data_IF_410291122543
#
_entry.id   IF_410291122543
#
_cell.length_a   1.000
_cell.length_b   1.000
_cell.length_c   1.000
_cell.angle_alpha   90.00
_cell.angle_beta   90.00
_cell.angle_gamma   90.00
#
_symmetry.space_group_name_H-M   'P 1'
#
loop_
_entity.id
_entity.type
_entity.pdbx_description
1 polymer ?
#
# COMPACT_ATOMS: atom_id res chain seq x y z
N UNK A 1 -40.86 61.26 26.87
CA UNK A 1 -39.97 60.96 25.75
C UNK A 1 -39.28 60.06 26.32
N UNK A 2 -37.68 60.47 26.81
CA UNK A 2 -36.48 60.23 27.19
C UNK A 2 -36.93 58.12 27.45
N UNK A 3 -37.81 57.93 28.35
CA UNK A 3 -38.08 56.35 29.14
C UNK A 3 -38.68 55.70 27.79
N UNK A 4 -39.21 56.15 27.10
CA UNK A 4 -39.71 55.36 25.82
C UNK A 4 -38.82 54.91 24.68
N UNK A 5 -37.64 55.76 24.51
CA UNK A 5 -36.98 55.74 23.83
C UNK A 5 -36.08 54.73 24.47
N UNK A 6 -35.50 54.43 25.73
CA UNK A 6 -34.61 53.48 26.52
C UNK A 6 -35.09 52.50 25.99
N UNK A 7 -36.63 51.98 26.49
CA UNK A 7 -37.51 50.75 26.46
C UNK A 7 -37.36 50.15 24.87
N UNK A 8 -37.16 50.86 23.65
CA UNK A 8 -37.30 50.60 22.60
C UNK A 8 -35.39 50.08 21.96
N UNK A 9 -34.74 51.01 22.79
CA UNK A 9 -33.14 50.58 22.50
C UNK A 9 -32.81 49.13 23.46
N UNK A 10 -33.32 49.01 24.34
CA UNK A 10 -32.90 48.01 25.37
C UNK A 10 -34.23 46.66 24.39
N UNK A 11 -35.02 47.00 23.72
CA UNK A 11 -36.12 45.39 23.10
C UNK A 11 -35.16 45.45 21.62
N UNK A 12 -34.56 46.31 20.98
CA UNK A 12 -33.76 45.57 19.68
C UNK A 12 -32.48 45.20 20.12
N UNK A 13 -31.89 45.56 21.17
CA UNK A 13 -30.79 44.64 21.79
C UNK A 13 -30.75 42.99 21.97
N UNK A 14 -32.33 42.90 22.47
CA UNK A 14 -32.17 41.34 22.89
C UNK A 14 -33.02 40.74 21.55
N UNK A 15 -33.22 41.07 20.38
CA UNK A 15 -33.63 40.64 18.90
C UNK A 15 -32.38 40.16 18.46
N UNK A 16 -30.77 40.90 19.00
CA UNK A 16 -29.73 40.16 18.16
C UNK A 16 -28.72 39.28 18.64
N UNK A 17 -29.48 38.45 19.40
CA UNK A 17 -29.05 37.28 19.92
C UNK A 17 -29.30 35.89 19.60
N UNK A 18 -30.12 36.03 18.67
CA UNK A 18 -30.64 34.49 18.11
C UNK A 18 -30.08 34.33 16.76
N UNK A 19 -28.50 33.81 17.36
CA UNK A 19 -27.59 32.94 16.33
C UNK A 19 -28.10 31.91 15.95
N UNK A 20 -27.89 31.91 14.85
CA UNK A 20 -28.79 30.67 14.00
C UNK A 20 -27.28 30.02 14.04
N UNK A 21 -26.64 28.92 14.93
CA UNK A 21 -25.74 28.16 15.02
C UNK A 21 -26.15 27.11 13.84
N UNK A 22 -27.17 26.66 13.43
CA UNK A 22 -27.62 25.63 12.16
C UNK A 22 -27.02 26.27 10.87
N UNK A 23 -27.09 27.05 10.66
CA UNK A 23 -26.18 27.87 9.59
C UNK A 23 -24.65 28.19 9.39
N UNK A 24 -24.02 27.84 10.49
CA UNK A 24 -22.48 27.59 10.00
C UNK A 24 -21.77 26.65 10.48
N UNK A 25 -22.59 25.24 10.60
CA UNK A 25 -22.80 23.62 10.98
C UNK A 25 -23.06 23.00 9.05
N UNK A 26 -22.96 24.02 8.42
CA UNK A 26 -22.83 23.10 6.99
C UNK A 26 -22.35 21.82 6.91
N UNK A 27 -22.67 20.55 7.42
CA UNK A 27 -21.84 19.65 6.32
C UNK A 27 -21.80 19.94 4.74
N UNK A 28 -20.59 19.26 4.21
CA UNK A 28 -20.40 19.35 2.73
C UNK A 28 -21.48 18.59 2.26
N UNK A 29 -22.15 19.14 1.63
CA UNK A 29 -23.02 18.24 0.68
C UNK A 29 -22.63 17.43 0.01
N UNK A 30 -21.16 17.37 -0.74
CA UNK A 30 -20.73 16.46 -1.35
C UNK A 30 -19.86 15.36 -0.61
N UNK A 31 -19.76 15.29 0.81
CA UNK A 31 -19.36 14.45 1.67
C UNK A 31 -20.07 13.61 3.06
N UNK A 32 -20.59 12.41 2.68
CA UNK A 32 -21.23 11.84 3.63
C UNK A 32 -20.48 11.92 4.64
N UNK A 33 -20.67 12.26 6.02
CA UNK A 33 -20.41 11.91 7.33
C UNK A 33 -19.17 10.20 7.62
N UNK A 34 -18.73 10.08 8.78
CA UNK A 34 -18.13 8.54 9.03
C UNK A 34 -19.18 8.25 9.18
N UNK A 35 -20.27 8.40 10.28
CA UNK A 35 -21.48 7.80 11.06
C UNK A 35 -22.23 7.47 9.69
N UNK A 36 -22.36 7.93 8.63
CA UNK A 36 -23.00 7.49 7.11
C UNK A 36 -22.19 6.67 7.05
N UNK A 37 -21.15 7.05 6.02
CA UNK A 37 -20.46 6.08 5.44
C UNK A 37 -20.20 4.61 6.20
N UNK A 38 -20.10 4.14 7.78
CA UNK A 38 -19.67 3.17 8.34
C UNK A 38 -21.44 2.33 8.91
N UNK A 39 -22.55 3.57 8.48
CA UNK A 39 -23.98 2.63 8.79
C UNK A 39 -24.12 1.48 8.54
N UNK A 40 -23.70 0.70 7.51
CA UNK A 40 -24.23 -0.47 6.71
C UNK A 40 -22.72 -1.02 5.75
N UNK A 41 -23.50 -2.09 5.82
CA UNK A 41 -22.31 -3.27 4.56
C UNK A 41 -21.49 -2.36 3.38
N UNK A 42 -22.51 -1.98 2.55
CA UNK A 42 -22.01 -1.23 1.97
C UNK A 42 -21.61 -0.10 1.71
N UNK A 43 -21.63 1.05 2.45
CA UNK A 43 -20.62 1.95 2.85
C UNK A 43 -18.99 1.26 3.48
N UNK A 44 -19.35 0.73 4.37
CA UNK A 44 -17.73 -0.24 4.91
C UNK A 44 -17.47 -0.74 3.47
N UNK A 45 -17.94 -1.51 2.62
CA UNK A 45 -16.75 -2.44 1.29
C UNK A 45 -16.73 -0.79 0.78
N UNK A 46 -17.29 -0.39 0.55
CA UNK A 46 -17.15 1.50 -0.22
C UNK A 46 -15.64 1.61 0.52
N UNK A 47 -15.91 1.92 1.78
CA UNK A 47 -14.32 2.53 2.70
C UNK A 47 -13.47 1.89 2.44
N UNK A 48 -12.93 0.14 2.39
CA UNK A 48 -12.37 -0.85 2.56
C UNK A 48 -11.76 -0.97 0.70
N UNK A 49 -12.52 -1.07 -0.27
CA UNK A 49 -12.63 -0.76 -1.54
C UNK A 49 -11.89 0.61 -2.02
N UNK A 50 -11.98 1.90 -1.31
CA UNK A 50 -10.97 2.87 -0.84
C UNK A 50 -9.66 2.63 -0.69
N UNK A 51 -9.56 1.99 0.58
CA UNK A 51 -8.40 1.81 0.83
C UNK A 51 -7.57 0.57 0.31
N UNK A 52 -8.11 -0.03 -0.58
CA UNK A 52 -7.25 -0.93 -1.59
C UNK A 52 -6.79 -0.08 -2.79
N UNK A 53 -7.90 1.15 -3.08
CA UNK A 53 -7.02 1.71 -3.84
C UNK A 53 -6.04 2.75 -3.86
N UNK A 54 -6.20 3.35 -2.80
CA UNK A 54 -5.40 4.12 -2.06
C UNK A 54 -3.86 3.48 -2.34
N UNK A 55 -3.72 2.29 -2.11
CA UNK A 55 -2.35 1.23 -2.44
C UNK A 55 -2.11 1.17 -4.08
N UNK A 56 -3.17 2.11 -4.15
CA UNK A 56 -2.52 2.06 -6.49
C UNK A 56 -2.11 3.57 -5.85
N UNK A 57 -1.29 4.58 -5.41
CA UNK A 57 -0.74 5.77 -5.53
C UNK A 57 0.35 5.56 -6.16
N UNK A 58 0.57 6.63 -7.05
CA UNK A 58 1.99 6.56 -7.80
C UNK A 58 3.23 6.99 -6.40
N UNK A 59 2.71 7.55 -5.58
CA UNK A 59 3.81 7.25 -4.13
C UNK A 59 3.78 6.25 -3.74
N UNK A 60 2.99 4.98 -3.65
CA UNK A 60 3.12 3.83 -2.94
C UNK A 60 3.91 2.54 -4.09
N UNK A 61 2.14 2.09 -4.41
CA UNK A 61 2.47 0.36 -5.31
C UNK A 61 2.43 0.94 -6.62
N UNK A 62 1.96 1.93 -7.14
CA UNK A 62 2.19 2.00 -8.40
C UNK A 62 3.46 2.65 -8.90
N UNK A 63 4.26 3.04 -8.29
CA UNK A 63 5.59 3.18 -8.41
C UNK A 63 6.52 3.01 -7.73
N UNK A 64 6.69 4.00 -6.65
CA UNK A 64 7.87 4.40 -5.79
C UNK A 64 8.53 3.09 -5.03
N UNK A 65 7.24 2.25 -4.00
CA UNK A 65 7.53 1.66 -3.41
C UNK A 65 8.33 0.02 -4.31
N UNK A 66 8.11 -0.07 -5.23
CA UNK A 66 8.13 -1.09 -6.08
C UNK A 66 9.82 -0.85 -7.24
N UNK A 67 9.68 0.80 -7.24
CA UNK A 67 11.10 1.07 -8.16
C UNK A 67 12.51 1.45 -7.29
N UNK A 68 12.04 1.99 -5.71
CA UNK A 68 12.68 2.76 -4.93
C UNK A 68 13.81 1.79 -4.58
N UNK A 69 13.61 0.28 -3.99
CA UNK A 69 14.64 -0.95 -4.02
C UNK A 69 15.90 -1.43 -4.55
N UNK A 70 15.24 -1.34 -5.83
CA UNK A 70 16.08 -1.34 -7.47
C UNK A 70 16.94 0.17 -7.60
N UNK A 71 16.24 1.11 -7.65
CA UNK A 71 17.27 2.20 -7.62
C UNK A 71 18.47 2.10 -6.59
N UNK A 72 18.09 2.49 -5.12
CA UNK A 72 18.79 2.31 -3.78
C UNK A 72 19.74 1.11 -3.73
N UNK A 73 19.47 -0.09 -4.33
CA UNK A 73 20.46 -1.19 -4.36
C UNK A 73 21.39 -1.59 -5.75
N UNK A 74 21.21 -0.15 -6.34
CA UNK A 74 22.38 -0.34 -7.66
C UNK A 74 21.53 -1.07 -8.89
N UNK A 75 20.55 -1.80 -8.91
CA UNK A 75 20.20 -2.97 -9.78
C UNK A 75 19.88 -2.21 -11.13
N UNK A 76 19.50 -0.87 -11.35
CA UNK A 76 18.48 -0.13 -12.27
C UNK A 76 19.58 1.33 -12.47
N UNK A 77 19.62 1.84 -13.87
CA UNK A 77 20.06 3.00 -14.10
C UNK A 77 19.22 4.24 -14.70
N UNK A 78 19.19 5.15 -15.07
CA UNK A 78 18.26 6.03 -15.78
C UNK A 78 18.75 5.98 -17.34
N UNK A 79 17.86 5.79 -18.45
CA UNK A 79 18.64 5.30 -20.01
C UNK A 79 18.16 6.81 -20.51
N UNK A 80 17.08 7.39 -19.66
CA UNK A 80 16.67 8.92 -20.19
C UNK A 80 16.82 9.81 -18.74
N UNK A 81 17.39 10.76 -19.62
CA UNK A 81 17.65 11.91 -18.22
C UNK A 81 16.58 12.93 -18.32
N UNK A 82 15.57 13.30 -19.28
CA UNK A 82 14.50 14.06 -19.52
C UNK A 82 13.45 14.55 -18.19
N UNK A 83 13.40 13.30 -17.86
CA UNK A 83 12.25 13.29 -16.38
C UNK A 83 12.66 12.84 -14.99
N UNK A 84 13.81 12.70 -14.73
CA UNK A 84 14.56 11.87 -13.57
C UNK A 84 13.45 11.71 -12.54
N UNK A 85 12.23 11.15 -12.58
CA UNK A 85 11.41 10.65 -11.79
C UNK A 85 12.22 10.08 -10.50
N UNK A 86 11.93 9.79 -9.44
CA UNK A 86 13.05 9.48 -7.93
C UNK A 86 14.71 9.82 -8.27
N UNK A 87 14.97 10.81 -8.97
CA UNK A 87 16.15 10.89 -9.39
C UNK A 87 16.88 11.87 -7.24
N UNK A 88 16.21 12.30 -6.59
CA UNK A 88 16.48 12.36 -5.57
C UNK A 88 17.00 10.74 -4.13
N UNK A 89 15.94 9.83 -4.89
CA UNK A 89 16.72 8.81 -4.26
C UNK A 89 17.60 7.99 -4.89
N UNK A 90 18.10 8.11 -5.98
CA UNK A 90 19.22 7.75 -7.21
C UNK A 90 20.28 7.53 -6.55
N UNK A 91 20.07 9.68 -6.36
CA UNK A 91 21.56 10.09 -6.33
C UNK A 91 21.65 10.40 -4.70
N UNK A 92 20.91 9.79 -3.75
CA UNK A 92 20.72 9.87 -2.50
C UNK A 92 20.84 11.53 -1.92
N UNK A 93 20.10 11.46 -2.43
CA UNK A 93 19.95 13.33 -2.32
C UNK A 93 18.54 13.96 -1.57
N UNK A 94 18.19 13.23 -0.64
CA UNK A 94 16.03 13.28 0.21
C UNK A 94 16.71 13.97 0.71
N UNK A 95 15.98 14.96 0.90
CA UNK A 95 15.50 15.94 2.11
C UNK A 95 14.27 16.01 2.69
N UNK A 96 13.69 16.21 4.04
CA UNK A 96 12.65 15.93 4.47
C UNK A 96 11.33 16.57 3.98
N UNK A 97 11.94 17.21 3.73
CA UNK A 97 10.73 18.48 3.19
C UNK A 97 10.32 18.05 2.08
N UNK A 98 10.89 18.01 1.06
CA UNK A 98 10.61 17.90 -0.51
C UNK A 98 11.26 16.74 -1.30
N UNK A 99 10.37 15.43 -1.15
CA UNK A 99 11.26 14.58 -1.61
C UNK A 99 9.76 13.34 -2.00
N UNK A 100 10.59 12.01 -2.64
CA UNK A 100 9.48 10.92 -3.55
C UNK A 100 9.59 10.35 -2.31
N UNK A 101 10.59 10.19 -0.84
CA UNK A 101 10.37 9.49 0.63
C UNK A 101 8.69 10.46 1.22
N UNK A 102 9.19 11.46 1.15
CA UNK A 102 8.48 12.09 1.69
C UNK A 102 6.79 12.04 1.37
N UNK A 103 6.59 11.78 0.04
CA UNK A 103 5.54 11.48 -0.36
C UNK A 103 5.05 10.03 -0.51
N UNK A 104 6.12 9.14 -0.41
CA UNK A 104 5.77 7.58 0.21
C UNK A 104 5.21 7.72 1.41
N UNK A 105 5.98 8.52 2.18
CA UNK A 105 5.46 8.33 3.24
C UNK A 105 4.46 8.78 4.37
N UNK A 106 3.80 10.25 3.03
CA UNK A 106 2.43 11.00 3.72
C UNK A 106 1.33 9.63 2.49
N UNK A 107 1.44 9.42 1.92
CA UNK A 107 0.70 8.13 0.86
C UNK A 107 0.56 7.23 1.91
N UNK A 108 1.39 6.14 2.58
CA UNK A 108 0.79 5.38 3.65
C UNK A 108 0.12 5.64 4.74
N UNK A 109 0.92 7.06 5.47
CA UNK A 109 0.03 7.32 6.64
C UNK A 109 -1.52 7.80 6.52
N UNK A 110 -1.98 8.58 4.72
CA UNK A 110 -3.15 8.70 4.92
C UNK A 110 -3.76 7.53 4.89
N UNK A 111 -3.79 6.18 4.04
CA UNK A 111 -4.09 5.25 4.16
C UNK A 111 -4.30 4.66 5.15
N UNK A 112 -3.38 4.82 6.25
CA UNK A 112 -3.76 4.14 7.95
C UNK A 112 -4.81 4.54 8.28
N UNK A 113 -5.23 6.06 8.26
CA UNK A 113 -5.68 6.86 8.73
C UNK A 113 -6.83 6.27 8.19
N UNK A 114 -7.55 5.96 6.94
CA UNK A 114 -8.29 5.36 6.04
C UNK A 114 -8.79 3.90 6.84
N UNK A 115 -7.72 3.47 6.84
CA UNK A 115 -7.55 1.59 7.82
C UNK A 115 -8.39 2.16 9.13
N UNK A 116 -8.01 2.66 9.68
CA UNK A 116 -7.85 2.69 11.38
C UNK A 116 -9.30 3.61 11.15
N UNK A 117 -10.07 4.11 10.46
CA UNK A 117 -11.51 4.34 10.59
C UNK A 117 -12.56 2.83 9.89
N UNK A 118 -12.12 2.31 9.03
CA UNK A 118 -12.52 1.04 9.22
C UNK A 118 -12.63 0.22 10.32
N UNK A 119 -11.91 -0.21 11.17
CA UNK A 119 -11.36 -1.08 11.79
C UNK A 119 -12.22 -0.48 12.89
N UNK A 120 -11.94 0.65 13.19
CA UNK A 120 -13.28 1.63 14.58
C UNK A 120 -14.41 1.39 14.36
N UNK A 121 -14.80 1.64 13.17
CA UNK A 121 -16.34 1.89 12.64
C UNK A 121 -17.02 0.14 12.57
N UNK A 122 -16.38 -0.62 11.32
CA UNK A 122 -16.58 -2.07 10.89
C UNK A 122 -17.67 -2.23 12.63
N UNK A 123 -17.29 -2.50 13.60
CA UNK A 123 -18.22 -3.34 14.47
C UNK A 123 -19.65 -2.49 14.87
N UNK A 124 -19.56 -1.55 14.95
CA UNK A 124 -20.94 -0.95 15.06
C UNK A 124 -21.90 -0.80 13.93
N UNK A 125 -21.13 -1.33 12.61
CA UNK A 125 -22.28 -1.13 11.33
C UNK A 125 -23.47 -2.27 11.40
N UNK A 126 -24.67 -1.60 10.71
CA UNK A 126 -25.49 -1.93 11.08
C UNK A 126 -25.71 -2.91 9.69
N UNK A 127 -26.88 -4.08 9.97
CA UNK A 127 -27.57 -5.28 8.81
C UNK A 127 -26.28 -6.25 8.38
N UNK A 128 -24.87 -6.09 8.85
CA UNK A 128 -24.02 -6.94 8.75
C UNK A 128 -23.71 -8.24 9.64
N UNK A 129 -23.80 -9.02 8.86
CA UNK A 129 -23.60 -10.54 9.81
C UNK A 129 -21.86 -10.53 10.29
N UNK A 130 -21.77 -10.95 11.58
CA UNK A 130 -20.62 -11.10 12.28
C UNK A 130 -19.45 -11.56 11.46
N UNK A 131 -19.62 -12.79 10.73
CA UNK A 131 -18.65 -13.34 10.00
C UNK A 131 -18.36 -12.03 8.33
N UNK A 132 -19.20 -11.03 8.36
CA UNK A 132 -18.92 -9.92 7.43
C UNK A 132 -18.32 -9.09 7.64
N UNK A 133 -18.57 -8.73 9.38
CA UNK A 133 -17.83 -7.80 9.73
C UNK A 133 -16.68 -8.10 9.99
N UNK A 134 -16.00 -9.96 10.18
CA UNK A 134 -14.83 -10.20 11.19
C UNK A 134 -13.83 -10.07 9.23
N UNK A 135 -14.33 -10.45 8.17
CA UNK A 135 -14.04 -10.35 6.91
C UNK A 135 -13.39 -9.21 7.02
N UNK A 136 -13.68 -8.00 7.12
CA UNK A 136 -13.88 -6.48 6.46
C UNK A 136 -12.45 -6.20 7.66
N UNK A 137 -12.68 -6.94 9.17
CA UNK A 137 -11.75 -6.49 10.07
C UNK A 137 -10.16 -6.88 9.84
N UNK A 138 -10.20 -8.33 9.07
CA UNK A 138 -9.51 -9.30 9.10
C UNK A 138 -8.69 -8.65 7.73
N UNK A 139 -9.00 -8.38 6.81
CA UNK A 139 -8.91 -7.41 5.84
C UNK A 139 -8.17 -5.96 5.93
N UNK A 140 -8.71 -5.50 6.69
CA UNK A 140 -8.19 -3.95 7.35
C UNK A 140 -7.14 -4.11 8.30
N UNK A 141 -6.91 -5.02 9.36
CA UNK A 141 -5.69 -5.23 10.19
C UNK A 141 -4.84 -5.91 9.29
N UNK A 142 -4.85 -7.06 8.26
CA UNK A 142 -3.91 -7.11 7.36
C UNK A 142 -3.35 -6.34 6.73
N UNK A 143 -4.18 -5.37 5.91
CA UNK A 143 -3.79 -3.96 5.07
C UNK A 143 -2.72 -2.56 6.49
N UNK A 144 -3.66 -3.51 7.59
CA UNK A 144 -2.45 -2.20 8.08
C UNK A 144 -0.90 -2.63 8.64
N UNK A 145 -1.49 -3.73 9.12
CA UNK A 145 0.29 -4.55 8.89
C UNK A 145 1.36 -4.18 7.77
N UNK A 146 0.35 -4.84 6.78
CA UNK A 146 1.27 -4.14 5.34
C UNK A 146 1.96 -2.89 5.59
N UNK A 147 1.22 -1.78 5.76
CA UNK A 147 1.40 -0.19 5.90
C UNK A 147 2.34 0.43 6.94
N UNK A 148 2.73 -0.55 7.97
CA UNK A 148 3.37 -0.20 9.00
C UNK A 148 4.77 -0.99 8.60
N UNK A 149 4.46 -2.37 7.93
CA UNK A 149 5.83 -3.54 7.49
C UNK A 149 6.57 -2.58 6.89
N UNK A 150 5.73 -1.94 5.87
CA UNK A 150 6.66 -0.85 4.56
C UNK A 150 7.01 0.42 4.70
N UNK A 151 6.54 1.09 5.91
CA UNK A 151 7.20 2.32 6.81
C UNK A 151 8.37 1.48 7.57
N UNK A 152 8.22 0.83 8.03
CA UNK A 152 9.14 -0.01 9.04
C UNK A 152 10.50 -0.58 8.16
N UNK A 153 10.38 -0.59 6.93
CA UNK A 153 11.34 -1.29 5.97
C UNK A 153 12.16 -0.18 5.31
N UNK A 154 11.17 1.10 4.81
CA UNK A 154 11.72 2.48 4.35
C UNK A 154 12.42 3.06 5.25
N UNK A 155 12.09 3.70 6.60
CA UNK A 155 11.95 4.81 7.29
C UNK A 155 12.57 4.16 8.28
N UNK A 156 12.86 2.76 8.66
CA UNK A 156 13.66 2.57 10.19
C UNK A 156 14.74 1.70 9.73
N UNK A 157 15.46 1.86 10.69
CA UNK A 157 16.83 0.78 11.00
C UNK A 157 16.09 -0.54 10.82
N UNK A 158 16.93 -1.80 10.19
CA UNK A 158 17.17 -2.66 10.33
C UNK A 158 16.56 -3.04 11.59
N UNK A 159 15.78 -4.49 12.22
CA UNK A 159 15.43 -5.09 13.28
C UNK A 159 16.88 -5.04 14.33
N UNK A 160 17.88 -6.05 14.15
CA UNK A 160 19.52 -5.88 14.41
C UNK A 160 20.38 -4.70 14.86
N UNK A 161 19.71 -3.86 14.51
CA UNK A 161 20.38 -2.52 14.15
C UNK A 161 21.18 -2.29 15.72
N UNK A 162 20.07 -2.43 17.13
CA UNK A 162 20.60 -2.70 18.41
C UNK A 162 20.47 -3.95 18.88
N UNK A 163 21.05 -4.65 19.69
CA UNK A 163 20.74 -6.01 20.31
C UNK A 163 18.86 -6.57 20.69
N UNK A 164 18.62 -5.55 21.37
CA UNK A 164 17.66 -5.34 21.45
C UNK A 164 16.38 -4.94 20.63
N UNK A 165 16.35 -4.21 19.98
CA UNK A 165 16.03 -3.51 18.90
C UNK A 165 15.06 -2.30 19.52
N UNK A 166 15.64 -1.62 20.47
CA UNK A 166 15.28 -0.81 21.05
C UNK A 166 15.29 0.32 20.54
N UNK A 167 16.07 0.90 19.19
CA UNK A 167 16.30 1.96 18.71
C UNK A 167 14.89 2.59 17.91
N UNK A 168 14.67 3.23 17.57
CA UNK A 168 13.79 4.18 16.88
C UNK A 168 13.14 3.36 15.74
N UNK A 169 11.70 2.90 15.66
CA UNK A 169 11.19 2.26 14.81
C UNK A 169 10.20 3.24 13.87
N UNK A 170 8.93 3.18 13.84
CA UNK A 170 8.01 4.22 13.01
C UNK A 170 7.11 4.96 13.82
N UNK A 171 6.38 5.98 13.68
CA UNK A 171 5.12 6.25 14.62
C UNK A 171 4.24 5.03 13.89
N UNK A 172 3.92 4.48 15.32
CA UNK A 172 2.71 3.65 15.19
C UNK A 172 1.46 4.52 14.87
N UNK A 173 0.74 4.19 13.95
CA UNK A 173 -0.80 4.59 14.02
C UNK A 173 -1.54 3.97 14.00
N UNK A 174 -2.10 3.59 15.27
CA UNK A 174 -3.23 2.31 15.64
C UNK A 174 -4.74 2.85 15.60
N UNK A 175 -4.84 4.01 15.85
CA UNK A 175 -6.33 4.72 15.64
C UNK A 175 -6.72 5.73 15.11
N UNK A 176 -7.68 6.24 14.25
CA UNK A 176 -8.24 7.24 13.32
C UNK A 176 -6.89 8.75 14.18
N UNK A 177 -6.87 9.48 13.53
CA UNK A 177 -6.41 10.47 13.68
C UNK A 177 -7.08 12.10 13.26
N UNK A 178 -7.43 12.89 13.99
CA UNK A 178 -7.56 14.32 13.66
C UNK A 178 -6.44 15.01 13.30
N UNK A 179 -7.12 16.32 12.89
CA UNK A 179 -5.34 17.35 12.56
C UNK A 179 -5.03 17.85 13.48
N UNK A 180 -5.85 17.94 14.52
CA UNK A 180 -5.90 18.72 15.98
C UNK A 180 -4.90 17.73 16.62
N UNK A 181 -4.79 16.44 16.35
CA UNK A 181 -3.82 15.39 17.51
C UNK A 181 -2.78 16.01 17.99
N UNK A 182 -2.15 15.85 18.84
CA UNK A 182 -0.64 15.84 18.79
C UNK A 182 0.64 15.00 18.28
N UNK A 183 1.83 15.48 17.73
CA UNK A 183 2.60 14.78 16.85
C UNK A 183 2.61 14.02 17.53
N UNK A 184 2.67 12.54 17.08
CA UNK A 184 3.21 11.27 17.80
C UNK A 184 4.82 10.96 17.73
N UNK A 185 5.58 10.65 18.57
CA UNK A 185 6.68 9.99 18.79
C UNK A 185 6.62 8.49 17.69
N UNK A 186 7.43 8.67 16.95
CA UNK A 186 8.40 7.32 16.95
C UNK A 186 8.18 5.95 18.04
N UNK A 187 7.78 5.21 17.77
CA UNK A 187 8.06 3.94 18.67
C UNK A 187 9.20 2.74 18.42
N UNK A 188 9.42 2.12 19.41
CA UNK A 188 10.60 1.27 19.36
C UNK A 188 10.53 0.25 18.07
N UNK A 189 11.58 0.36 17.21
CA UNK A 189 11.20 -1.17 16.29
C UNK A 189 11.09 -2.54 16.51
N UNK A 190 11.18 -2.70 18.16
CA UNK A 190 10.58 -4.09 18.91
C UNK A 190 8.95 -3.40 19.05
N UNK A 191 8.58 -2.34 19.42
CA UNK A 191 6.91 -2.29 19.47
C UNK A 191 6.63 -2.57 17.84
N UNK A 192 7.42 -1.72 17.04
CA UNK A 192 6.78 -1.39 15.50
C UNK A 192 6.64 -3.36 15.56
N UNK A 193 7.34 -4.20 15.26
CA UNK A 193 7.52 -5.32 14.96
C UNK A 193 6.21 -5.92 15.78
N UNK A 194 6.30 -6.07 16.89
CA UNK A 194 4.83 -6.17 17.81
C UNK A 194 3.46 -5.97 17.40
N UNK A 195 3.15 -4.42 17.21
CA UNK A 195 1.86 -4.35 16.62
C UNK A 195 1.80 -4.60 15.15
N UNK A 196 2.75 -4.92 14.08
CA UNK A 196 2.57 -5.42 13.38
C UNK A 196 1.92 -7.29 12.97
N UNK A 197 3.47 -7.92 13.56
CA UNK A 197 2.72 -9.34 14.34
C UNK A 197 1.07 -9.38 14.87
N UNK A 198 1.16 -8.69 15.57
CA UNK A 198 -0.60 -8.49 16.77
C UNK A 198 -1.20 -8.77 15.57
N UNK A 199 -1.39 -7.23 14.80
CA UNK A 199 -2.22 -7.12 13.58
C UNK A 199 -2.94 -7.91 12.65
N UNK A 200 -1.59 -9.26 12.31
CA UNK A 200 -1.48 -10.04 11.32
C UNK A 200 -2.19 -11.88 12.33
N UNK A 201 -1.74 -11.43 13.08
CA UNK A 201 -2.74 -12.92 13.95
C UNK A 201 -3.73 -12.61 14.62
N UNK A 202 -4.21 -11.85 14.97
CA UNK A 202 -5.73 -11.44 15.17
C UNK A 202 -6.44 -11.27 13.84
N UNK A 203 -5.67 -10.90 12.03
CA UNK A 203 -6.58 -11.35 11.62
C UNK A 203 -6.94 -12.41 11.10
N UNK A 204 -5.85 -13.76 11.18
CA UNK A 204 -5.88 -14.52 10.83
C UNK A 204 -7.39 -15.42 11.98
N UNK A 205 -7.33 -15.38 13.13
CA UNK A 205 -8.46 -15.43 14.01
C UNK A 205 -9.83 -14.82 13.54
N UNK A 206 -9.70 -13.92 12.68
CA UNK A 206 -10.98 -13.30 12.00
C UNK A 206 -11.47 -14.05 10.91
N UNK A 207 -10.53 -14.37 10.20
CA UNK A 207 -10.54 -14.92 8.66
C UNK A 207 -10.71 -16.53 9.02
N UNK A 208 -10.89 -16.91 9.89
CA UNK A 208 -11.46 -18.20 10.18
C UNK A 208 -12.72 -18.37 10.55
N UNK A 209 -13.20 -17.15 11.08
CA UNK A 209 -14.59 -16.89 10.93
C UNK A 209 -15.39 -15.92 10.11
N UNK A 210 -15.17 -16.07 8.87
CA UNK A 210 -15.36 -15.12 8.04
C UNK A 210 -16.23 -15.34 6.92
N UNK A 211 -16.79 -14.41 6.31
CA UNK A 211 -17.61 -14.37 4.76
C UNK A 211 -17.36 -13.40 3.97
N UNK A 212 -17.03 -13.90 2.87
CA UNK A 212 -16.68 -12.94 1.59
C UNK A 212 -17.61 -11.76 1.52
N UNK A 213 -17.10 -10.97 1.67
CA UNK A 213 -18.11 -9.26 1.44
C UNK A 213 -18.05 -9.05 0.06
N UNK A 214 -16.87 -9.49 -1.05
CA UNK A 214 -16.67 -9.04 -2.29
C UNK A 214 -17.16 -9.90 -3.17
N UNK A 215 -17.70 -9.68 -4.40
CA UNK A 215 -18.07 -11.44 -5.09
C UNK A 215 -17.61 -10.94 -6.72
N UNK A 216 -16.93 -9.98 -6.65
CA UNK A 216 -16.35 -10.39 -8.10
C UNK A 216 -14.95 -10.19 -7.88
N UNK A 217 -14.31 -9.83 -9.26
CA UNK A 217 -12.79 -10.13 -9.56
C UNK A 217 -12.00 -11.10 -8.89
N UNK A 218 -10.60 -11.62 -8.85
CA UNK A 218 -9.92 -12.44 -8.66
C UNK A 218 -9.75 -12.27 -7.24
N UNK A 219 -10.24 -13.53 -6.47
CA UNK A 219 -9.21 -13.81 -5.12
C UNK A 219 -8.21 -13.35 -4.73
N UNK A 220 -7.21 -13.14 -5.16
CA UNK A 220 -5.57 -12.76 -4.87
C UNK A 220 -5.73 -11.60 -5.50
N UNK A 221 -7.28 -10.80 -5.45
CA UNK A 221 -6.88 -9.04 -5.30
C UNK A 221 -7.31 -8.80 -3.63
N UNK A 222 -7.70 -9.79 -3.00
CA UNK A 222 -8.15 -9.57 -1.91
C UNK A 222 -6.71 -9.94 -0.87
N UNK A 223 -7.06 -9.36 0.47
CA UNK A 223 -6.52 -10.13 1.44
C UNK A 223 -7.07 -11.41 1.88
N UNK A 224 -6.55 -12.22 2.57
CA UNK A 224 -6.67 -13.61 2.75
C UNK A 224 -6.30 -14.04 4.31
N UNK A 225 -6.18 -15.04 4.62
CA UNK A 225 -5.26 -15.76 5.71
C UNK A 225 -4.26 -16.38 4.89
N UNK A 226 -3.68 -16.56 3.99
CA UNK A 226 -2.89 -17.12 3.17
C UNK A 226 -1.83 -15.84 2.84
N UNK A 227 -2.34 -14.84 2.81
CA UNK A 227 -1.65 -13.61 2.39
C UNK A 227 -1.59 -13.00 4.62
N UNK A 228 -2.24 -13.14 4.72
CA UNK A 228 -1.84 -12.58 6.06
C UNK A 228 -0.68 -13.41 6.79
N UNK A 229 -0.24 -15.06 6.49
CA UNK A 229 0.27 -16.12 6.86
C UNK A 229 2.14 -15.55 6.00
N UNK A 230 1.74 -15.38 4.59
CA UNK A 230 2.99 -14.63 3.85
C UNK A 230 3.14 -13.75 4.48
N UNK A 231 2.83 -12.74 5.08
CA UNK A 231 3.64 -11.24 5.46
C UNK A 231 3.76 -11.49 6.91
N UNK A 232 3.36 -12.78 7.81
CA UNK A 232 4.20 -13.19 8.88
C UNK A 232 5.16 -13.75 8.79
N UNK A 233 5.68 -14.62 7.93
CA UNK A 233 6.81 -15.50 7.30
C UNK A 233 7.69 -13.92 6.74
N UNK A 234 6.98 -12.95 6.11
CA UNK A 234 8.24 -12.19 5.92
C UNK A 234 8.97 -11.29 6.66
N UNK A 235 7.88 -10.72 7.97
CA UNK A 235 7.91 -10.18 9.36
C UNK A 235 9.15 -10.73 10.06
N UNK A 236 9.06 -11.97 9.98
CA UNK A 236 9.69 -13.00 10.64
C UNK A 236 10.95 -13.00 10.19
N UNK A 237 10.99 -13.07 9.25
CA UNK A 237 12.38 -13.23 8.28
C UNK A 237 13.17 -11.92 8.08
N UNK A 238 12.52 -10.69 8.69
CA UNK A 238 13.06 -9.31 8.88
C UNK A 238 13.38 -9.36 9.98
N UNK A 239 12.80 -9.70 11.22
CA UNK A 239 13.21 -9.76 12.29
C UNK A 239 14.02 -11.24 12.83
N UNK A 240 14.73 -11.64 11.67
CA UNK A 240 15.57 -13.03 12.28
C UNK A 240 15.46 -14.39 12.87
N UNK A 241 13.55 -14.35 13.15
CA UNK A 241 13.21 -14.82 13.91
C UNK A 241 12.77 -16.39 12.62
N UNK A 242 13.90 -16.65 12.16
CA UNK A 242 13.71 -18.16 11.35
C UNK A 242 12.98 -19.35 11.64
N UNK A 243 12.53 -19.74 13.09
CA UNK A 243 11.23 -20.57 13.09
C UNK A 243 9.99 -20.08 12.67
N UNK A 244 10.09 -19.08 13.00
CA UNK A 244 8.29 -18.49 12.93
C UNK A 244 8.25 -18.42 11.39
N UNK A 245 9.16 -17.51 10.66
CA UNK A 245 9.03 -17.23 9.42
C UNK A 245 8.79 -18.69 8.68
N UNK A 246 9.88 -19.97 8.87
CA UNK A 246 9.66 -21.07 8.46
C UNK A 246 8.64 -21.88 8.76
N UNK A 247 7.63 -21.70 9.34
CA UNK A 247 6.72 -22.13 9.98
C UNK A 247 5.38 -21.62 9.14
N UNK A 248 5.43 -20.18 8.87
CA UNK A 248 4.34 -19.85 7.95
C UNK A 248 4.65 -19.51 6.53
N UNK A 249 5.87 -19.84 6.09
CA UNK A 249 6.11 -20.20 4.60
C UNK A 249 5.94 -21.66 4.62
N UNK A 250 5.79 -22.53 5.37
CA UNK A 250 5.53 -23.75 4.88
C UNK A 250 3.98 -24.01 5.32
N UNK A 251 3.20 -23.25 6.43
CA UNK A 251 1.48 -23.10 6.04
C UNK A 251 0.88 -22.55 4.52
N UNK A 252 1.29 -21.61 3.95
CA UNK A 252 1.15 -21.38 2.96
C UNK A 252 1.77 -22.18 1.94
N UNK A 253 2.68 -22.87 1.50
CA UNK A 253 3.19 -23.74 0.52
C UNK A 253 1.83 -24.79 0.68
N UNK A 254 2.07 -25.33 2.20
CA UNK A 254 0.84 -26.65 2.40
C UNK A 254 -0.32 -26.62 2.20
N UNK A 255 -0.78 -25.24 1.83
CA UNK A 255 -2.44 -24.87 1.50
C UNK A 255 -2.67 -25.24 -0.21
N UNK A 256 -1.67 -26.09 -0.51
CA UNK A 256 -1.78 -26.40 -1.88
C UNK A 256 -2.62 -25.14 -3.26
N UNK A 257 -2.70 -24.03 -2.43
CA UNK A 257 -3.55 -23.17 -3.70
C UNK A 257 -2.50 -22.37 -4.62
N UNK A 258 -1.09 -22.49 -4.09
CA UNK A 258 -0.04 -21.58 -5.28
C UNK A 258 0.83 -23.02 -5.40
N UNK A 259 1.14 -22.89 -6.80
CA UNK A 259 2.62 -23.31 -7.67
C UNK A 259 3.74 -22.91 -8.03
N UNK A 260 4.60 -23.57 -7.55
CA UNK A 260 5.71 -22.49 -8.40
C UNK A 260 5.72 -22.62 -9.91
N UNK A 261 6.46 -21.87 -10.88
CA UNK A 261 6.24 -21.70 -12.13
C UNK A 261 7.73 -21.90 -12.51
N UNK A 262 8.22 -22.57 -13.51
CA UNK A 262 9.10 -23.08 -13.87
C UNK A 262 9.38 -22.56 -15.56
N UNK A 263 11.01 -22.18 -15.93
CA UNK A 263 10.99 -22.42 -17.06
C UNK A 263 10.10 -21.12 -17.86
N UNK A 264 9.70 -21.34 -18.90
CA UNK A 264 9.36 -20.53 -19.66
C UNK A 264 8.13 -19.86 -18.91
N UNK A 265 7.46 -20.64 -18.34
CA UNK A 265 5.81 -20.15 -17.86
C UNK A 265 6.10 -18.96 -16.52
N UNK A 266 6.90 -18.97 -15.91
CA UNK A 266 7.52 -17.59 -15.31
C UNK A 266 7.73 -16.75 -15.96
N UNK A 267 8.48 -16.80 -17.05
CA UNK A 267 8.83 -15.25 -17.98
C UNK A 267 7.55 -14.36 -18.23
N UNK A 268 6.82 -15.82 -18.81
CA UNK A 268 5.00 -14.81 -19.33
C UNK A 268 4.50 -14.66 -18.63
N UNK A 269 4.65 -15.31 -16.60
CA UNK A 269 3.48 -15.17 -15.67
C UNK A 269 3.68 -13.28 -15.86
N UNK A 270 4.66 -12.77 -16.07
CA UNK A 270 5.00 -11.39 -15.43
C UNK A 270 3.98 -10.56 -16.81
N UNK A 271 4.29 -11.16 -17.42
CA UNK A 271 3.14 -10.11 -18.84
C UNK A 271 1.52 -10.45 -19.18
N UNK A 272 1.20 -11.74 -18.02
CA UNK A 272 -0.32 -11.89 -17.80
C UNK A 272 -1.01 -10.94 -16.97
N UNK A 273 -2.22 -10.51 -17.21
CA UNK A 273 -3.04 -9.69 -16.64
C UNK A 273 -3.70 -10.80 -15.34
N UNK A 274 -3.70 -11.89 -15.95
CA UNK A 274 -4.57 -12.94 -15.14
C UNK A 274 -3.66 -13.20 -13.81
N UNK A 275 -4.12 -13.81 -12.81
CA UNK A 275 -2.73 -14.21 -11.28
C UNK A 275 -2.49 -15.52 -11.78
N UNK A 276 -1.19 -15.23 -11.74
CA UNK A 276 0.04 -16.55 -11.83
C UNK A 276 -0.63 -17.49 -10.68
N UNK A 277 0.04 -18.71 -10.93
CA UNK A 277 -0.34 -19.55 -9.83
C UNK A 277 0.65 -19.35 -8.62
N UNK A 278 1.80 -18.86 -9.02
CA UNK A 278 2.83 -17.85 -7.81
C UNK A 278 2.03 -16.87 -7.20
N UNK A 279 0.80 -16.50 -7.89
CA UNK A 279 0.54 -15.35 -7.09
C UNK A 279 -0.13 -15.41 -5.59
N UNK A 280 0.38 -14.54 -4.56
CA UNK A 280 -0.45 -14.95 -3.17
C UNK A 280 -0.94 -13.96 -3.21
N UNK A 281 -1.27 -12.42 -3.93
CA UNK A 281 -1.79 -11.10 -3.98
C UNK A 281 -1.01 -10.22 -4.80
N UNK A 282 -1.84 -9.86 -5.45
CA UNK A 282 -1.69 -8.62 -6.34
C UNK A 282 -2.71 -7.28 -6.01
N UNK A 283 -2.17 -5.86 -6.58
CA UNK A 283 -3.35 -5.10 -6.58
C UNK A 283 -3.79 -4.98 -8.27
N UNK A 284 -5.29 -5.24 -7.86
CA UNK A 284 -5.34 -5.05 -9.56
C UNK A 284 -5.66 -3.92 -9.98
N UNK A 285 -4.66 -3.84 -11.19
CA UNK A 285 -5.03 -2.57 -11.62
C UNK A 285 -6.54 -2.21 -12.91
N UNK A 286 -7.31 -0.96 -13.12
CA UNK A 286 -8.45 -0.60 -14.40
C UNK A 286 -7.71 -0.57 -15.43
N UNK A 287 -8.19 -1.16 -16.92
CA UNK A 287 -7.81 -1.12 -17.97
C UNK A 287 -7.11 0.94 -18.64
N UNK A 288 -7.83 1.66 -17.61
CA UNK A 288 -7.30 2.94 -17.92
C UNK A 288 -5.76 3.46 -17.73
N UNK A 289 -5.17 2.74 -16.80
CA UNK A 289 -3.82 3.21 -15.89
C UNK A 289 -2.84 2.87 -16.90
N UNK A 290 -2.77 3.19 -18.31
CA UNK A 290 -1.84 2.70 -19.06
C UNK A 290 -0.75 3.81 -18.94
N UNK A 291 -1.08 5.05 -18.77
CA UNK A 291 -0.01 6.28 -19.12
C UNK A 291 0.81 6.28 -17.58
N UNK A 292 0.06 5.86 -16.84
CA UNK A 292 1.55 5.65 -14.95
C UNK A 292 1.60 4.40 -14.86
N UNK A 293 1.34 3.09 -15.27
CA UNK A 293 1.72 1.51 -15.32
C UNK A 293 3.24 1.78 -15.23
N UNK A 294 3.50 1.16 -14.10
CA UNK A 294 5.20 0.37 -14.04
C UNK A 294 5.48 -0.15 -15.31
N UNK A 295 4.56 -0.52 -16.09
CA UNK A 295 5.40 -0.68 -17.78
C UNK A 295 6.11 0.58 -18.21
N UNK A 296 5.42 1.58 -18.45
CA UNK A 296 5.73 2.46 -19.32
C UNK A 296 7.20 3.46 -18.28
N UNK A 297 7.66 3.01 -17.48
CA UNK A 297 9.09 3.21 -16.91
C UNK A 297 10.17 2.41 -17.44
N UNK A 298 9.66 0.97 -17.64
CA UNK A 298 10.68 -0.04 -17.89
C UNK A 298 10.28 -0.83 -19.41
N UNK A 299 9.58 0.08 -19.85
CA UNK A 299 9.16 -0.91 -21.71
C UNK A 299 10.40 -0.04 -22.65
N UNK A 300 10.52 -0.75 -23.50
CA UNK A 300 11.66 0.11 -24.67
C UNK A 300 10.24 0.48 -25.60
N UNK A 301 10.90 1.60 -25.97
CA UNK A 301 9.85 2.65 -26.89
C UNK A 301 8.69 3.01 -26.19
N UNK A 302 8.56 3.01 -24.99
CA UNK A 302 7.76 3.46 -23.93
C UNK A 302 7.55 5.52 -23.67
N UNK A 303 6.33 6.16 -23.49
CA UNK A 303 6.69 7.39 -23.26
C UNK A 303 7.85 8.06 -22.51
N UNK A 304 7.87 6.98 -20.94
CA UNK A 304 8.71 6.98 -20.32
C UNK A 304 10.17 6.26 -20.04
N UNK A 305 10.05 5.51 -20.43
CA UNK A 305 11.08 4.49 -21.21
C UNK A 305 12.96 5.05 -20.16
N UNK A 306 12.58 4.83 -18.96
CA UNK A 306 13.04 5.21 -18.01
C UNK A 306 14.25 4.29 -17.74
N UNK A 307 13.75 3.64 -17.14
CA UNK A 307 14.87 2.42 -15.61
C UNK A 307 15.18 1.05 -16.59
N UNK A 308 16.77 1.00 -16.75
CA UNK A 308 16.99 0.02 -17.16
C UNK A 308 17.75 -0.89 -16.62
N UNK A 309 18.25 -1.94 -16.55
CA UNK A 309 18.97 -2.75 -15.89
C UNK A 309 20.78 -2.07 -15.97
N UNK A 310 20.92 -2.55 -15.24
CA UNK A 310 22.91 -2.15 -14.88
C UNK A 310 23.40 -3.28 -15.20
N UNK A 311 24.54 -3.20 -15.86
CA UNK A 311 25.55 -5.19 -16.22
C UNK A 311 25.53 -5.27 -15.11
N UNK A 312 25.91 -5.04 -13.51
CA UNK A 312 26.11 -5.45 -12.60
C UNK A 312 24.85 -6.54 -12.31
N UNK A 313 23.39 -6.10 -12.24
CA UNK A 313 22.38 -7.21 -12.01
C UNK A 313 22.67 -7.88 -12.76
N UNK A 314 22.54 -7.75 -14.40
CA UNK A 314 22.71 -8.75 -15.51
C UNK A 314 23.96 -9.76 -15.90
N UNK A 315 24.68 -9.26 -15.04
CA UNK A 315 26.19 -10.04 -14.86
C UNK A 315 25.77 -11.43 -13.67
N UNK A 316 25.04 -11.06 -12.63
CA UNK A 316 24.37 -12.28 -11.69
C UNK A 316 23.72 -13.45 -12.14
N UNK A 317 23.31 -13.11 -13.18
CA UNK A 317 22.49 -14.42 -13.81
C UNK A 317 23.62 -15.09 -15.12
N UNK A 318 23.60 -16.49 -14.36
CA UNK A 318 23.94 -17.23 -15.52
C UNK A 318 23.19 -17.09 -16.32
N UNK A 319 23.49 -17.85 -17.81
CA UNK A 319 23.83 -17.37 -19.06
C UNK A 319 21.85 -18.55 -19.24
N UNK A 320 21.77 -20.06 -18.67
CA UNK A 320 20.74 -20.53 -18.31
C UNK A 320 19.54 -20.10 -17.38
N UNK A 321 19.82 -18.95 -16.74
CA UNK A 321 19.01 -18.68 -16.07
C UNK A 321 17.92 -17.88 -16.89
N UNK A 322 16.20 -18.43 -16.42
CA UNK A 322 15.21 -17.71 -17.05
C UNK A 322 14.85 -16.65 -16.61
N UNK A 323 15.40 -16.02 -15.60
CA UNK A 323 15.07 -14.47 -14.97
C UNK A 323 16.41 -13.58 -15.51
N UNK A 324 17.45 -14.05 -16.73
CA UNK A 324 18.71 -13.83 -17.01
C UNK A 324 18.59 -12.86 -18.13
N UNK A 325 19.49 -12.51 -19.09
CA UNK A 325 19.50 -11.17 -19.97
C UNK A 325 18.52 -11.94 -21.35
N UNK A 326 18.85 -12.90 -21.37
CA UNK A 326 18.16 -13.78 -22.79
C UNK A 326 16.54 -13.90 -22.69
N UNK A 327 16.16 -13.86 -21.42
CA UNK A 327 14.70 -14.27 -21.17
C UNK A 327 13.76 -13.24 -21.19
N UNK A 328 14.25 -12.77 -19.58
CA UNK A 328 13.52 -11.62 -18.70
C UNK A 328 13.69 -10.36 -19.27
N UNK A 329 15.07 -9.83 -20.38
CA UNK A 329 14.69 -8.73 -20.40
C UNK A 329 14.39 -8.43 -22.25
N UNK A 330 14.26 -7.16 -22.73
CA UNK A 330 14.30 -6.38 -23.72
C UNK A 330 15.28 -5.66 -24.04
N UNK A 331 15.86 -5.36 -24.89
CA UNK A 331 16.82 -4.61 -25.44
C UNK A 331 16.24 -3.38 -26.23
N UNK A 332 16.44 -2.34 -26.17
CA UNK A 332 16.02 -1.03 -26.19
C UNK A 332 17.39 0.20 -26.50
N UNK A 333 17.30 0.95 -27.80
CA UNK A 333 18.39 1.91 -27.85
C UNK A 333 17.52 3.19 -27.70
N UNK A 334 18.65 3.91 -27.22
CA UNK A 334 18.25 5.14 -26.51
C UNK A 334 19.70 6.12 -26.64
N UNK A 335 19.65 6.86 -27.49
CA UNK A 335 21.10 7.94 -28.11
C UNK A 335 22.31 7.17 -28.57
N UNK A 336 22.31 5.58 -29.40
CA UNK A 336 23.17 5.40 -29.99
C UNK A 336 23.35 3.94 -28.90
N UNK A 337 23.04 4.27 -27.70
CA UNK A 337 23.27 3.12 -26.41
C UNK A 337 22.20 1.88 -26.27
N UNK A 338 22.78 0.72 -26.13
CA UNK A 338 21.73 -0.59 -26.15
C UNK A 338 21.51 -0.44 -24.54
N UNK A 339 20.19 -0.71 -23.96
CA UNK A 339 19.82 -1.01 -22.53
C UNK A 339 19.24 -1.89 -22.78
N UNK A 340 19.11 -2.71 -21.42
CA UNK A 340 18.07 -3.46 -21.50
C UNK A 340 17.14 -3.14 -20.14
N UNK A 341 15.66 -3.79 -20.66
CA UNK A 341 14.68 -3.59 -20.10
C UNK A 341 13.86 -4.83 -19.40
N UNK A 342 13.27 -4.42 -18.49
CA UNK A 342 12.52 -5.88 -17.78
C UNK A 342 11.34 -6.36 -18.63
N UNK A 343 11.03 -7.33 -18.64
CA UNK A 343 9.70 -7.89 -19.13
C UNK A 343 8.80 -8.13 -18.19
N UNK A 344 9.02 -7.73 -16.72
CA UNK A 344 8.13 -8.10 -15.47
C UNK A 344 6.96 -6.96 -15.21
N UNK A 345 7.47 -5.87 -16.38
CA UNK A 345 5.88 -5.25 -16.29
C UNK A 345 5.74 -4.86 -17.40
N UNK A 346 4.46 -5.96 -17.78
CA UNK A 346 3.74 -5.86 -19.37
C UNK A 346 3.49 -4.35 -19.75
N UNK A 347 3.95 -3.94 -21.33
CA UNK A 347 2.90 -2.94 -21.54
C UNK A 347 2.49 -3.84 -22.98
N UNK A 348 0.91 -3.86 -22.82
CA UNK A 348 0.07 -4.63 -23.76
C UNK A 348 -0.67 -3.57 -24.46
N UNK A 349 -1.03 -4.23 -25.44
CA UNK A 349 -2.36 -2.86 -26.16
C UNK A 349 -3.59 -2.75 -25.62
N UNK A 350 -3.33 -3.84 -24.27
CA UNK A 350 -4.68 -4.08 -23.66
C UNK A 350 -4.56 -3.79 -22.54
N UNK A 351 -3.48 -2.82 -22.00
CA UNK A 351 -3.33 -2.03 -20.48
C UNK A 351 -2.24 -2.37 -19.76
N UNK A 352 -2.02 -2.20 -18.71
CA UNK A 352 -0.80 -2.59 -17.47
C UNK A 352 -1.63 -4.02 -16.69
N UNK A 353 0.03 -4.97 -16.72
CA UNK A 353 -0.73 -5.77 -15.81
C UNK A 353 -0.52 -5.76 -14.51
N UNK A 354 -1.19 -6.63 -13.49
CA UNK A 354 -1.67 -6.25 -11.86
C UNK A 354 -0.13 -6.07 -11.35
N UNK A 355 0.08 -5.24 -9.93
CA UNK A 355 0.77 -5.15 -9.19
C UNK A 355 1.14 -6.18 -8.68
N UNK A 356 2.07 -7.53 -8.76
CA UNK A 356 2.27 -8.40 -7.47
C UNK A 356 3.15 -8.14 -6.91
N UNK A 357 2.05 -8.03 -5.32
CA UNK A 357 2.69 -7.56 -4.19
C UNK A 357 3.45 -8.90 -3.10
N UNK A 358 2.63 -10.03 -3.31
CA UNK A 358 3.57 -11.46 -2.92
C UNK A 358 3.52 -12.53 -3.89
N UNK A 359 4.21 -12.91 -3.88
CA UNK A 359 4.28 -14.27 -4.98
C UNK A 359 5.13 -16.00 -3.74
N UNK A 360 4.87 -16.97 -4.12
CA UNK A 360 4.91 -17.81 -3.27
C UNK A 360 6.59 -18.25 -3.52
#
# INVERSE_FOLDING_TARGET
>A
MRKNILFCLLASASLLTTSCEDILDKEPIDKLSLEETFKDLDGVKTALSGAYNSLLSLDYYQRNIMVYPDLAGGNIKYSKFKEQILLDLYTFGQSALESSASATYESIYRTLNNVNNIIRYTPSTLYASEQQKNRVLAEAKTMRALLHFDLARMFARPYHHTPDASHPGIVLNMAPRLYSDPLPQRATTTATYEAIITDLTEALDLFSNSSAVFSGGSAKAYFSANVAKALLAKVYLYKGDWQHAYTYANEVIGSGQYQLLTGQNYVTSWASKSPAAETIFELALKNDFSSTSLGNYYAPGSLQQMYAATEDLLNLYAETDVRGKATLFNTGTVNGSTYYFTKKYGMGSTGSTNIKVLRL
#
